data_IF_548506943312
#
_entry.id   IF_548506943312
#
_cell.length_a   1.000
_cell.length_b   1.000
_cell.length_c   1.000
_cell.angle_alpha   90.00
_cell.angle_beta   90.00
_cell.angle_gamma   90.00
#
_symmetry.space_group_name_H-M   'P 1'
#
loop_
_entity.id
_entity.type
_entity.pdbx_description
1 polymer ?
#
# COMPACT_ATOMS: atom_id res chain seq x y z
N UNK A 1 -14.23 10.34 3.30
CA UNK A 1 -14.50 9.10 2.22
C UNK A 1 -13.06 8.59 1.66
N UNK A 2 -12.84 7.27 1.63
CA UNK A 2 -11.30 6.68 2.08
C UNK A 2 -11.59 6.27 0.78
N UNK A 3 -9.91 5.87 0.37
CA UNK A 3 -9.69 4.80 -0.60
C UNK A 3 -8.82 4.08 -0.43
N UNK A 4 -8.35 2.86 -0.70
CA UNK A 4 -7.43 1.03 -0.62
C UNK A 4 -6.89 1.53 -1.55
N UNK A 5 -5.21 1.29 -1.34
CA UNK A 5 -4.13 0.72 -2.50
C UNK A 5 -3.46 -0.53 -1.66
N UNK A 6 -3.83 -1.49 -2.03
CA UNK A 6 -3.36 -3.15 -2.16
C UNK A 6 -2.51 -3.25 -2.83
N UNK A 7 -1.33 -4.11 -2.55
CA UNK A 7 -0.15 -4.09 -3.29
C UNK A 7 0.46 -5.43 -2.57
N UNK A 8 0.62 -6.51 -3.49
CA UNK A 8 1.56 -7.67 -3.50
C UNK A 8 2.39 -7.65 -4.70
N UNK A 9 3.58 -8.56 -4.75
CA UNK A 9 4.29 -9.52 -5.33
C UNK A 9 3.74 -10.57 -5.83
N UNK A 10 3.59 -10.99 -7.07
CA UNK A 10 3.03 -12.61 -7.44
C UNK A 10 1.56 -12.71 -7.35
N UNK A 11 1.25 -13.96 -8.06
CA UNK A 11 0.21 -14.25 -7.99
C UNK A 11 -0.62 -13.71 -9.70
N UNK A 12 0.31 -13.39 -10.56
CA UNK A 12 0.22 -12.86 -12.29
C UNK A 12 -0.60 -13.77 -12.86
N UNK A 13 -0.75 -15.01 -12.55
CA UNK A 13 -1.76 -15.63 -13.23
C UNK A 13 -3.47 -16.10 -12.35
N UNK A 14 -3.54 -15.58 -11.09
CA UNK A 14 -4.31 -15.81 -10.19
C UNK A 14 -5.45 -14.55 -10.75
N UNK A 15 -6.58 -14.73 -10.48
CA UNK A 15 -8.02 -14.00 -10.38
C UNK A 15 -7.48 -12.76 -8.93
N UNK A 16 -6.92 -11.31 -9.42
CA UNK A 16 -6.47 -10.64 -8.26
C UNK A 16 -7.88 -10.09 -7.24
N UNK A 17 -8.68 -10.25 -7.74
CA UNK A 17 -10.27 -9.71 -6.26
C UNK A 17 -9.98 -11.06 -5.40
N UNK A 18 -9.93 -12.35 -5.98
CA UNK A 18 -9.40 -13.27 -5.20
C UNK A 18 -8.44 -13.56 -4.01
N UNK A 19 -7.56 -12.91 -4.57
CA UNK A 19 -6.16 -13.10 -4.06
C UNK A 19 -6.43 -12.12 -3.24
N UNK A 20 -6.63 -10.71 -3.57
CA UNK A 20 -6.75 -9.90 -2.42
C UNK A 20 -8.17 -10.35 -1.14
N UNK A 21 -9.40 -10.75 -1.88
CA UNK A 21 -10.27 -11.44 -0.33
C UNK A 21 -9.68 -12.32 0.81
N UNK A 22 -8.72 -13.26 -0.09
CA UNK A 22 -7.78 -13.90 0.75
C UNK A 22 -6.76 -13.47 1.52
N UNK A 23 -6.37 -12.57 1.31
CA UNK A 23 -5.20 -11.57 1.92
C UNK A 23 -5.71 -11.08 3.10
N UNK A 24 -7.00 -10.34 2.89
CA UNK A 24 -7.81 -9.50 3.40
C UNK A 24 -8.27 -10.77 5.22
N UNK A 25 -8.93 -12.07 4.57
CA UNK A 25 -8.94 -12.99 5.93
C UNK A 25 -8.02 -13.66 6.26
N UNK A 26 -6.59 -12.94 5.95
CA UNK A 26 -4.68 -13.67 6.56
C UNK A 26 -5.10 -15.22 5.61
N UNK A 27 -5.45 -15.90 4.92
CA UNK A 27 -5.19 -16.83 4.35
C UNK A 27 -4.14 -16.77 3.43
N UNK A 28 -3.08 -17.39 3.94
CA UNK A 28 -2.12 -17.46 2.90
C UNK A 28 -2.13 -17.69 1.30
N UNK A 29 -1.74 -16.99 0.02
CA UNK A 29 -2.10 -17.44 -1.56
C UNK A 29 -0.51 -17.94 -1.84
N UNK A 30 -0.41 -19.32 -2.37
CA UNK A 30 0.63 -19.34 -3.11
C UNK A 30 1.09 -18.47 -4.50
N UNK A 31 2.04 -18.45 -4.54
CA UNK A 31 2.73 -17.70 -5.52
C UNK A 31 2.84 -15.98 -5.54
N UNK A 32 1.96 -15.53 -4.28
CA UNK A 32 2.54 -14.25 -3.61
C UNK A 32 3.50 -14.41 -2.41
N UNK A 33 4.36 -13.49 -2.90
CA UNK A 33 5.73 -13.43 -1.75
C UNK A 33 5.17 -13.15 -0.89
N UNK A 34 6.23 -13.07 0.38
CA UNK A 34 6.21 -12.79 2.11
C UNK A 34 6.30 -11.16 1.61
N UNK A 35 6.06 -10.36 2.38
CA UNK A 35 6.40 -9.09 2.38
C UNK A 35 7.49 -9.18 3.19
N UNK A 36 8.73 -8.17 3.11
CA UNK A 36 9.79 -7.55 4.21
C UNK A 36 9.39 -6.31 4.71
N UNK A 37 8.61 -6.27 5.72
CA UNK A 37 8.11 -4.95 6.63
C UNK A 37 9.47 -4.28 6.61
N UNK A 38 10.44 -4.73 6.95
CA UNK A 38 11.39 -3.63 7.11
C UNK A 38 11.85 -2.61 5.76
N UNK A 39 12.36 -3.57 4.68
CA UNK A 39 12.57 -3.07 3.27
C UNK A 39 11.30 -1.68 3.04
N UNK A 40 10.31 -2.55 3.21
CA UNK A 40 9.29 -1.21 3.06
C UNK A 40 8.72 -0.17 3.83
N UNK A 41 9.36 0.07 5.01
CA UNK A 41 9.48 1.30 5.97
C UNK A 41 10.55 2.01 5.49
N UNK A 42 11.82 1.15 5.49
CA UNK A 42 12.87 2.27 5.08
C UNK A 42 12.77 2.41 3.13
N UNK A 43 11.97 2.04 2.66
CA UNK A 43 11.69 2.66 1.39
C UNK A 43 11.41 3.76 1.13
N UNK A 44 9.84 3.59 2.21
CA UNK A 44 8.85 4.76 2.01
C UNK A 44 9.85 6.27 2.85
N UNK A 45 10.54 5.40 3.38
CA UNK A 45 11.46 6.74 4.00
C UNK A 45 12.48 7.40 3.67
N UNK A 46 13.30 6.40 2.72
CA UNK A 46 13.87 6.85 1.77
C UNK A 46 13.81 7.76 0.79
N UNK A 47 12.60 7.09 0.14
CA UNK A 47 11.95 7.65 -1.47
C UNK A 47 10.97 8.77 -1.08
N UNK A 48 10.29 9.22 0.10
CA UNK A 48 9.38 10.36 0.33
C UNK A 48 10.01 11.41 1.60
N UNK A 49 10.99 12.03 1.62
CA UNK A 49 11.76 12.91 2.35
C UNK A 49 10.50 13.61 2.47
N UNK A 50 10.07 14.17 3.96
CA UNK A 50 9.49 14.97 4.89
C UNK A 50 8.16 14.60 5.43
N UNK A 51 8.19 13.22 4.88
CA UNK A 51 6.76 12.67 5.03
C UNK A 51 6.96 12.11 6.61
N UNK A 52 6.05 12.05 7.16
CA UNK A 52 5.69 11.64 8.60
C UNK A 52 5.59 10.07 8.73
N UNK A 53 6.12 9.06 9.20
CA UNK A 53 5.25 7.55 9.62
C UNK A 53 4.83 7.53 10.99
N UNK A 54 4.57 7.59 11.81
CA UNK A 54 3.93 7.29 13.08
C UNK A 54 3.15 6.04 13.29
N UNK A 55 3.64 4.95 14.21
CA UNK A 55 3.00 3.29 14.34
C UNK A 55 2.35 2.76 12.37
N UNK A 56 1.29 3.31 12.02
CA UNK A 56 0.65 2.82 11.25
C UNK A 56 0.25 4.36 10.18
N UNK A 57 0.41 5.21 10.66
CA UNK A 57 -0.08 6.66 10.22
C UNK A 57 0.96 6.91 9.26
N UNK A 58 0.68 7.27 7.92
CA UNK A 58 1.91 8.18 7.09
C UNK A 58 1.79 9.50 6.57
N UNK A 59 1.84 10.35 7.18
CA UNK A 59 1.34 11.82 6.28
C UNK A 59 2.31 12.29 5.58
N UNK A 60 1.99 13.24 4.52
CA UNK A 60 2.80 13.85 3.74
C UNK A 60 3.08 15.29 4.29
N UNK A 61 4.18 16.08 4.32
CA UNK A 61 4.55 17.18 4.79
C UNK A 61 3.74 18.50 5.05
N UNK A 62 2.79 18.55 4.49
CA UNK A 62 1.89 19.59 4.54
C UNK A 62 0.69 19.29 5.53
N UNK A 63 0.58 18.12 6.12
CA UNK A 63 -0.49 17.57 6.70
C UNK A 63 -0.56 17.87 8.29
N UNK A 64 -1.45 18.80 8.56
CA UNK A 64 -1.26 18.79 10.33
C UNK A 64 -1.02 17.32 11.08
N UNK A 65 -0.53 17.42 11.89
CA UNK A 65 -0.66 15.85 12.74
C UNK A 65 -1.80 15.73 13.29
N UNK A 66 -1.90 14.36 13.34
CA UNK A 66 -3.43 13.48 13.08
C UNK A 66 -4.56 13.80 12.26
N UNK A 67 -4.21 14.30 11.57
CA UNK A 67 -5.18 15.17 10.41
C UNK A 67 -5.15 14.93 8.99
N UNK A 68 -6.12 14.88 7.96
CA UNK A 68 -5.74 14.64 6.72
C UNK A 68 -5.08 16.02 5.62
N UNK A 69 -4.60 15.38 4.62
CA UNK A 69 -4.07 14.18 4.09
C UNK A 69 -2.96 13.05 5.12
N UNK A 70 -3.61 11.83 5.21
CA UNK A 70 -3.06 11.01 5.86
C UNK A 70 -3.09 9.39 5.18
N UNK A 71 -2.66 8.56 5.67
CA UNK A 71 -2.64 7.08 5.09
C UNK A 71 -2.40 5.95 6.31
N UNK A 72 -3.42 4.95 6.39
CA UNK A 72 -3.46 4.25 7.16
C UNK A 72 -2.40 2.56 6.74
N UNK A 73 -1.62 2.71 7.11
CA UNK A 73 -0.39 1.32 6.08
C UNK A 73 -0.23 0.27 6.87
N UNK A 74 -1.18 -0.65 6.25
CA UNK A 74 -1.19 -1.77 7.14
C UNK A 74 -0.20 -2.40 6.49
N UNK A 75 0.78 -3.25 7.10
CA UNK A 75 1.68 -4.35 6.39
C UNK A 75 1.62 -5.76 6.67
N UNK A 76 0.92 -6.59 6.47
CA UNK A 76 0.94 -8.02 6.39
C UNK A 76 1.87 -9.01 6.02
N UNK A 77 1.46 -10.29 5.71
CA UNK A 77 2.52 -11.01 5.39
C UNK A 77 2.80 -11.11 4.22
N UNK A 78 1.54 -10.86 3.43
CA UNK A 78 1.85 -11.37 1.95
C UNK A 78 1.41 -9.98 1.16
N UNK A 79 0.18 -8.80 2.04
CA UNK A 79 -0.26 -7.64 1.50
C UNK A 79 0.38 -6.71 2.30
N UNK A 80 0.82 -5.54 1.33
CA UNK A 80 0.67 -4.06 2.06
C UNK A 80 -0.90 -2.88 1.89
N UNK A 81 -1.27 -2.54 2.58
CA UNK A 81 -2.20 -2.31 2.13
C UNK A 81 -2.48 -0.39 2.78
N UNK A 82 -2.87 0.66 1.99
CA UNK A 82 -2.65 2.23 2.18
C UNK A 82 -4.03 2.29 2.58
N UNK A 83 -4.74 2.90 3.26
CA UNK A 83 -6.44 3.43 3.06
C UNK A 83 -5.90 5.15 3.61
N UNK A 84 -5.80 5.88 1.93
CA UNK A 84 -5.64 7.38 2.25
C UNK A 84 -7.01 8.09 2.79
N UNK A 85 -6.86 8.99 3.33
CA UNK A 85 -7.77 9.96 3.50
C UNK A 85 -7.88 11.31 2.97
N UNK A 86 -8.59 11.89 2.66
CA UNK A 86 -8.56 13.43 2.10
C UNK A 86 -6.76 13.60 1.50
N UNK A 87 -6.57 12.74 0.38
CA UNK A 87 -4.93 13.00 -0.17
C UNK A 87 -5.19 13.46 -1.21
N UNK A 88 -4.31 13.76 -2.18
CA UNK A 88 -4.55 14.49 -3.29
C UNK A 88 -3.90 13.24 -4.38
N UNK A 89 -3.61 13.08 -5.95
CA UNK A 89 -3.28 11.68 -6.48
C UNK A 89 -1.91 12.05 -6.49
N UNK A 90 -1.28 12.82 -6.58
CA UNK A 90 -0.16 13.15 -6.18
C UNK A 90 0.71 12.61 -5.28
N UNK A 91 -0.34 12.38 -4.11
CA UNK A 91 0.16 11.65 -2.70
C UNK A 91 -0.18 10.12 -2.80
N UNK A 92 -1.24 9.71 -3.87
CA UNK A 92 -1.39 8.33 -4.03
C UNK A 92 -0.39 8.17 -4.98
N UNK A 93 0.03 8.49 -6.04
CA UNK A 93 0.99 8.37 -6.94
C UNK A 93 2.51 8.26 -6.04
N UNK A 94 2.88 9.18 -5.35
CA UNK A 94 4.11 8.85 -4.77
C UNK A 94 3.85 7.33 -3.53
N UNK A 95 2.99 7.14 -3.10
CA UNK A 95 2.78 5.77 -2.87
C UNK A 95 3.37 4.55 -3.55
N UNK A 96 2.60 4.43 -5.22
CA UNK A 96 2.50 3.75 -6.15
C UNK A 96 4.14 3.80 -6.37
N UNK A 97 4.74 4.47 -6.56
CA UNK A 97 6.00 4.83 -7.16
C UNK A 97 7.12 4.26 -6.52
N UNK A 98 7.02 4.38 -5.33
CA UNK A 98 7.81 3.78 -3.78
C UNK A 98 7.65 2.14 -4.21
N UNK A 99 6.10 2.06 -4.19
CA UNK A 99 5.68 0.09 -3.90
C UNK A 99 6.20 -0.24 -5.22
N UNK A 100 6.11 0.24 -6.04
CA UNK A 100 6.03 -0.15 -7.56
C UNK A 100 7.62 -0.20 -7.68
N UNK A 101 8.80 0.53 -7.12
CA UNK A 101 10.49 0.76 -7.01
C UNK A 101 10.44 -1.02 -6.35
N UNK A 102 10.01 -1.28 -5.44
CA UNK A 102 9.97 -2.23 -4.60
C UNK A 102 9.52 -4.41 -5.17
N UNK A 103 8.93 -3.89 -6.53
CA UNK A 103 7.92 -4.57 -7.36
C UNK A 103 6.88 -5.28 -6.66
N UNK A 104 6.30 -4.66 -5.80
CA UNK A 104 5.08 -4.75 -5.53
C UNK A 104 3.76 -3.96 -6.63
N UNK A 105 3.00 -4.81 -7.28
CA UNK A 105 1.58 -4.13 -8.27
C UNK A 105 0.52 -3.70 -7.47
N UNK A 106 0.06 -2.90 -7.98
CA UNK A 106 -1.18 -2.31 -7.31
C UNK A 106 -2.35 -2.90 -7.63
N UNK A 107 -3.47 -3.00 -6.57
CA UNK A 107 -4.33 -3.43 -7.20
C UNK A 107 -5.42 -2.73 -6.40
N UNK A 108 -6.26 -2.51 -6.81
CA UNK A 108 -7.41 -1.07 -6.66
C UNK A 108 -8.58 -1.90 -6.56
N UNK A 109 -9.37 -1.92 -4.82
CA UNK A 109 -10.20 -2.73 -4.75
C UNK A 109 -11.55 -1.89 -5.07
N UNK A 110 -11.21 -0.94 -5.55
CA UNK A 110 -12.66 -0.02 -5.68
C UNK A 110 -13.01 -0.18 -7.20
N UNK A 111 -11.92 -0.56 -8.30
CA UNK A 111 -12.20 -1.01 -9.61
C UNK A 111 -11.95 -2.30 -10.36
N UNK A 112 -11.25 -2.75 -8.64
CA UNK A 112 -11.28 -4.25 -9.28
C UNK A 112 -10.25 -4.58 -10.14
N UNK A 113 -9.37 -3.70 -10.48
CA UNK A 113 -8.24 -3.98 -11.06
C UNK A 113 -7.06 -3.65 -11.11
N UNK A 114 -5.94 -4.70 -11.84
CA UNK A 114 -4.35 -5.01 -11.04
C UNK A 114 -3.43 -3.76 -11.83
N UNK A 115 -2.80 -3.11 -11.78
CA UNK A 115 -2.05 -2.58 -12.58
C UNK A 115 -0.56 -3.32 -12.39
N UNK A 116 0.16 -2.97 -13.48
CA UNK A 116 1.20 -3.39 -14.33
C UNK A 116 2.50 -2.24 -13.53
#
# INVERSE_FOLDING_TARGET
MSYNLAFWVGGDNLDPADVYARLCDQQPVNEVAAVDRERVVRAVADALPGWAWDGHILQPPEAEPDAAPAFDAGIGSQMVEFIGYGFENEHANAIIDVMHSLGYRLFDPQTGERFA
#
